data_IF_340698768968
#
_entry.id   IF_340698768968
#
_cell.length_a   1.000
_cell.length_b   1.000
_cell.length_c   1.000
_cell.angle_alpha   90.00
_cell.angle_beta   90.00
_cell.angle_gamma   90.00
#
_symmetry.space_group_name_H-M   'P 1'
#
loop_
_entity.id
_entity.type
_entity.pdbx_description
1 polymer ?
#
# COMPACT_ATOMS: atom_id res chain seq x y z
N UNK A 1 -7.44 -70.52 41.00
CA UNK A 1 -8.85 -71.37 40.97
C UNK A 1 -9.36 -69.94 41.52
N UNK A 2 -10.62 -70.06 41.16
CA UNK A 2 -12.37 -69.17 41.15
C UNK A 2 -11.89 -67.33 41.96
N UNK A 3 -12.65 -66.65 41.73
CA UNK A 3 -14.12 -66.62 41.19
C UNK A 3 -13.95 -65.20 40.39
N UNK A 4 -15.20 -65.14 39.42
CA UNK A 4 -16.12 -64.26 38.52
C UNK A 4 -17.07 -64.01 39.71
N UNK A 5 -18.51 -62.98 39.43
CA UNK A 5 -18.38 -61.66 38.53
C UNK A 5 -19.29 -61.02 39.77
N UNK A 6 -19.36 -59.82 38.50
CA UNK A 6 -21.01 -58.75 38.90
C UNK A 6 -20.99 -57.84 39.99
N UNK A 7 -21.36 -56.15 39.21
CA UNK A 7 -22.40 -55.92 38.99
C UNK A 7 -21.86 -54.37 38.29
N UNK A 8 -23.20 -54.55 37.11
CA UNK A 8 -23.54 -53.43 36.30
C UNK A 8 -24.06 -52.42 37.10
N UNK A 9 -24.02 -51.09 37.20
CA UNK A 9 -24.90 -49.81 37.17
C UNK A 9 -24.25 -48.61 36.12
N UNK A 10 -25.07 -48.81 35.29
CA UNK A 10 -25.18 -47.54 34.40
C UNK A 10 -24.73 -45.56 35.37
N UNK A 11 -23.84 -45.56 35.12
CA UNK A 11 -23.96 -43.58 34.96
C UNK A 11 -24.03 -42.63 33.93
N UNK A 12 -25.09 -42.27 33.33
CA UNK A 12 -24.92 -41.44 32.16
C UNK A 12 -23.75 -40.19 32.34
N UNK A 13 -23.15 -40.15 31.32
CA UNK A 13 -22.84 -39.14 30.70
C UNK A 13 -23.17 -37.97 30.35
N UNK A 14 -23.37 -36.72 31.77
CA UNK A 14 -23.51 -35.49 31.86
C UNK A 14 -22.38 -35.01 30.58
N UNK A 15 -21.97 -34.75 29.16
CA UNK A 15 -21.18 -34.07 28.65
C UNK A 15 -21.34 -32.30 28.87
N UNK A 16 -20.89 -32.08 29.73
CA UNK A 16 -20.43 -30.42 29.64
C UNK A 16 -19.71 -30.01 28.62
N UNK A 17 -20.61 -29.15 27.62
CA UNK A 17 -19.74 -28.68 26.64
C UNK A 17 -19.11 -27.15 27.31
N UNK A 18 -18.09 -27.63 27.21
CA UNK A 18 -17.78 -26.07 27.39
C UNK A 18 -17.74 -25.78 25.83
N UNK A 19 -18.63 -24.32 25.59
CA UNK A 19 -18.20 -23.64 24.64
C UNK A 19 -17.01 -22.91 24.52
N UNK A 20 -15.98 -22.68 23.92
CA UNK A 20 -14.33 -22.05 23.64
C UNK A 20 -15.40 -21.32 22.55
N UNK A 21 -15.65 -20.38 23.11
CA UNK A 21 -15.94 -19.11 22.06
C UNK A 21 -14.38 -18.69 21.62
N UNK A 22 -14.12 -19.06 19.92
CA UNK A 22 -12.81 -18.66 19.38
C UNK A 22 -13.50 -17.52 19.20
N UNK A 23 -12.87 -16.25 20.22
CA UNK A 23 -12.86 -14.71 19.40
C UNK A 23 -11.86 -14.67 18.38
N UNK A 24 -12.44 -14.47 17.48
CA UNK A 24 -11.62 -13.91 16.07
C UNK A 24 -10.20 -12.42 16.27
N UNK A 25 -9.36 -12.54 15.91
CA UNK A 25 -8.59 -11.54 16.35
C UNK A 25 -7.77 -10.64 15.01
N UNK A 26 -8.79 -10.04 14.47
CA UNK A 26 -8.42 -8.75 13.03
C UNK A 26 -9.58 -8.21 12.49
N UNK A 27 -10.31 -7.16 13.56
CA UNK A 27 -11.00 -5.96 13.47
C UNK A 27 -10.64 -4.49 13.95
N UNK A 28 -9.94 -4.43 14.63
CA UNK A 28 -9.13 -2.84 15.08
C UNK A 28 -8.57 -1.90 14.49
N UNK A 29 -8.09 -2.42 13.26
CA UNK A 29 -6.91 -1.61 12.69
C UNK A 29 -6.29 -0.86 11.44
N UNK A 30 -7.83 -1.10 10.60
CA UNK A 30 -8.58 -0.83 9.05
C UNK A 30 -9.35 0.62 8.69
N UNK A 31 -8.33 1.41 7.89
CA UNK A 31 -8.76 2.71 7.77
C UNK A 31 -9.12 3.07 6.53
N UNK A 32 -9.81 3.10 5.99
CA UNK A 32 -10.37 3.10 5.10
C UNK A 32 -10.50 5.05 4.40
N UNK A 33 -10.25 5.48 3.36
CA UNK A 33 -10.49 6.89 3.10
C UNK A 33 -11.87 7.08 2.09
N UNK A 34 -12.34 7.69 2.47
CA UNK A 34 -13.96 8.56 2.49
C UNK A 34 -13.57 8.69 0.50
N UNK A 35 -14.56 8.30 -0.15
CA UNK A 35 -14.96 9.14 -1.53
C UNK A 35 -15.18 10.17 -1.41
N UNK A 36 -14.32 11.35 -2.45
CA UNK A 36 -14.95 12.51 -1.98
C UNK A 36 -16.04 12.81 -3.36
N UNK A 37 -16.76 13.59 -3.46
CA UNK A 37 -18.03 13.03 -4.28
C UNK A 37 -17.77 14.43 -5.34
N UNK A 38 -16.56 14.76 -5.68
CA UNK A 38 -16.91 15.97 -6.98
C UNK A 38 -14.88 15.48 -7.53
N UNK A 39 -14.59 14.98 -8.35
CA UNK A 39 -13.54 14.38 -8.89
C UNK A 39 -12.40 13.90 -7.69
N UNK A 40 -12.30 12.34 -8.27
CA UNK A 40 -11.56 11.55 -7.27
C UNK A 40 -10.05 12.44 -7.04
N UNK A 41 -9.51 13.12 -6.06
CA UNK A 41 -8.72 14.14 -6.22
C UNK A 41 -8.02 13.06 -5.26
N UNK A 42 -6.59 12.54 -6.04
CA UNK A 42 -5.62 12.31 -4.99
C UNK A 42 -5.24 12.86 -4.35
N UNK A 43 -5.50 12.24 -2.77
CA UNK A 43 -5.10 12.67 -1.51
C UNK A 43 -3.24 12.83 -1.17
N UNK A 44 -3.21 13.74 -0.24
CA UNK A 44 -1.86 13.38 -0.04
C UNK A 44 -2.25 13.14 1.56
N UNK A 45 -1.23 11.44 1.99
CA UNK A 45 -1.27 11.58 3.69
C UNK A 45 0.36 11.31 4.01
N UNK A 46 0.38 11.04 4.92
CA UNK A 46 2.04 10.99 5.73
C UNK A 46 2.19 9.48 6.65
N UNK A 47 2.75 8.94 6.16
CA UNK A 47 3.36 7.18 6.88
C UNK A 47 3.41 7.45 8.31
N UNK A 48 4.50 8.17 8.63
CA UNK A 48 4.41 8.49 10.39
C UNK A 48 3.41 8.87 11.01
N UNK A 49 2.51 9.47 10.24
CA UNK A 49 1.19 9.85 11.51
C UNK A 49 0.33 8.45 10.90
N UNK A 50 0.24 7.10 10.41
CA UNK A 50 0.02 6.36 10.68
C UNK A 50 0.28 5.55 11.68
N UNK A 51 1.63 5.31 11.83
CA UNK A 51 2.41 4.78 12.83
C UNK A 51 2.09 5.37 14.45
N UNK A 52 2.41 6.43 14.09
CA UNK A 52 1.86 7.10 15.87
C UNK A 52 0.39 6.40 15.99
N UNK A 53 -0.27 6.58 15.00
CA UNK A 53 -1.94 6.56 15.71
C UNK A 53 -1.76 4.66 15.64
N UNK A 54 -0.94 4.02 15.43
CA UNK A 54 -0.75 2.62 15.37
C UNK A 54 -1.60 1.92 14.76
N UNK A 55 -2.19 2.54 13.32
CA UNK A 55 -2.57 2.21 12.01
C UNK A 55 -1.81 1.11 11.11
N UNK A 56 -2.16 -0.12 11.28
CA UNK A 56 -1.18 -0.92 10.39
C UNK A 56 -1.61 -1.44 9.17
N UNK A 57 -2.83 -1.01 8.91
CA UNK A 57 -3.62 -1.49 7.45
C UNK A 57 -4.42 -0.04 7.17
N UNK A 58 -3.97 0.37 5.78
CA UNK A 58 -4.17 1.43 4.76
C UNK A 58 -5.36 0.73 4.23
N UNK A 59 -6.64 1.07 3.82
CA UNK A 59 -7.68 0.48 2.73
C UNK A 59 -7.63 1.41 1.59
N UNK A 60 -6.78 1.62 0.59
CA UNK A 60 -7.25 2.56 -0.91
C UNK A 60 -7.77 2.00 -1.46
N UNK A 61 -8.76 3.22 -1.89
CA UNK A 61 -9.73 3.18 -2.93
C UNK A 61 -9.91 3.82 -4.42
N UNK A 62 -8.80 4.71 -4.02
CA UNK A 62 -8.27 5.51 -4.98
C UNK A 62 -6.80 5.79 -5.17
N UNK A 63 -6.69 6.84 -6.20
CA UNK A 63 -4.86 6.68 -5.70
C UNK A 63 -4.57 7.88 -4.58
N UNK A 64 -3.31 7.84 -4.08
CA UNK A 64 -3.08 8.71 -3.02
C UNK A 64 -1.65 8.76 -3.06
N UNK A 65 -1.52 9.87 -2.75
CA UNK A 65 0.22 10.54 -2.06
C UNK A 65 0.36 9.97 -1.39
N UNK A 66 1.67 9.45 -0.58
CA UNK A 66 1.71 8.78 0.68
C UNK A 66 3.51 9.64 0.78
N UNK A 67 3.17 10.74 1.96
CA UNK A 67 4.67 11.16 2.11
C UNK A 67 5.52 10.42 3.36
N UNK A 68 6.53 10.56 3.60
CA UNK A 68 7.00 9.86 4.85
C UNK A 68 6.34 10.88 6.12
N UNK A 69 6.42 12.18 6.73
CA UNK A 69 6.01 12.79 7.47
C UNK A 69 5.84 14.43 6.72
N UNK A 70 4.92 14.81 7.44
CA UNK A 70 4.46 16.41 7.21
C UNK A 70 5.68 17.22 8.20
N UNK A 71 6.28 16.87 9.37
CA UNK A 71 7.07 17.14 10.30
C UNK A 71 8.38 16.94 10.34
N UNK A 72 9.49 17.66 9.70
CA UNK A 72 10.75 17.75 9.19
C UNK A 72 11.26 18.50 10.30
N UNK A 73 11.93 18.10 11.32
CA UNK A 73 12.75 19.15 12.26
C UNK A 73 13.67 18.70 13.04
N UNK A 74 14.85 19.21 12.88
CA UNK A 74 15.86 19.25 13.14
C UNK A 74 17.16 18.65 12.27
N UNK A 75 18.47 18.37 13.12
CA UNK A 75 19.48 17.93 12.26
C UNK A 75 19.34 16.63 12.71
N UNK A 76 20.42 15.45 12.32
CA UNK A 76 20.43 14.09 12.34
C UNK A 76 20.69 13.74 13.98
N UNK A 77 21.37 14.53 14.82
CA UNK A 77 22.02 14.46 16.03
C UNK A 77 20.38 14.72 17.17
N UNK A 78 19.55 15.29 16.64
CA UNK A 78 18.26 15.71 17.23
C UNK A 78 16.99 15.13 17.32
N UNK A 79 17.48 13.78 16.03
CA UNK A 79 15.96 13.30 15.94
C UNK A 79 16.16 11.48 16.37
N UNK A 80 15.48 10.68 16.61
CA UNK A 80 15.57 9.74 16.96
C UNK A 80 14.89 8.67 16.03
N UNK A 81 15.61 7.60 15.61
CA UNK A 81 15.47 6.16 14.36
C UNK A 81 13.72 6.03 14.79
N UNK A 82 12.70 6.30 13.60
CA UNK A 82 11.66 5.93 13.12
C UNK A 82 11.34 4.81 13.11
N UNK A 83 10.81 3.79 13.06
CA UNK A 83 10.17 2.26 12.65
C UNK A 83 9.08 2.17 12.31
N UNK A 84 8.71 2.34 10.86
CA UNK A 84 7.02 1.95 10.62
C UNK A 84 7.09 1.07 9.30
N UNK A 85 6.06 0.31 9.99
CA UNK A 85 5.04 -0.25 9.33
C UNK A 85 3.69 -0.61 8.81
N UNK A 86 3.39 -0.29 7.52
CA UNK A 86 2.11 0.07 7.12
C UNK A 86 1.67 -0.80 5.74
N UNK A 87 0.55 -1.26 5.65
CA UNK A 87 0.15 -2.25 5.21
C UNK A 87 -0.72 -1.33 3.86
N UNK A 88 -1.04 -1.55 2.93
CA UNK A 88 -1.51 -0.85 1.78
C UNK A 88 -2.52 -1.79 1.07
N UNK A 89 -3.62 -1.85 1.16
CA UNK A 89 -4.27 -2.73 0.83
C UNK A 89 -5.28 -1.89 0.09
N UNK A 90 -6.10 -2.44 -1.60
CA UNK A 90 -6.82 -2.54 -1.70
C UNK A 90 -8.13 -3.64 -2.55
N UNK A 91 -8.93 -3.33 -3.37
CA UNK A 91 -9.88 -4.38 -3.11
C UNK A 91 -9.24 -5.53 -3.86
N UNK A 92 -9.64 -6.42 -3.81
CA UNK A 92 -9.27 -8.05 -3.93
C UNK A 92 -8.82 -8.36 -5.72
N UNK A 93 -10.01 -7.49 -6.12
CA UNK A 93 -9.47 -7.80 -8.15
C UNK A 93 -8.95 -6.67 -8.47
N UNK A 94 -7.85 -5.82 -7.38
CA UNK A 94 -6.89 -4.90 -7.67
C UNK A 94 -5.77 -4.97 -7.73
N UNK A 95 -4.67 -4.08 -8.01
CA UNK A 95 -3.14 -4.54 -7.44
C UNK A 95 -2.71 -3.06 -7.21
N UNK A 96 -1.54 -3.11 -6.97
CA UNK A 96 -1.04 -1.94 -6.54
C UNK A 96 0.15 -1.09 -7.27
N UNK A 97 0.00 -0.17 -8.38
CA UNK A 97 1.20 0.34 -8.80
C UNK A 97 2.17 1.71 -7.73
N UNK A 98 3.09 1.42 -7.36
CA UNK A 98 3.96 2.38 -6.92
C UNK A 98 5.25 2.96 -7.19
N UNK A 99 4.72 4.18 -7.13
CA UNK A 99 5.63 5.04 -8.17
C UNK A 99 6.95 6.26 -7.36
N UNK A 100 7.87 6.35 -7.39
CA UNK A 100 8.58 7.62 -6.36
C UNK A 100 8.30 8.64 -7.14
N UNK A 101 7.77 9.84 -6.51
CA UNK A 101 7.75 11.31 -7.13
C UNK A 101 9.11 11.63 -6.77
N UNK A 102 9.33 11.34 -5.19
CA UNK A 102 10.67 12.10 -4.54
C UNK A 102 11.19 10.94 -3.77
N UNK A 103 12.88 10.53 -4.04
CA UNK A 103 13.37 9.55 -2.99
C UNK A 103 14.68 10.85 -2.03
N UNK A 104 14.18 11.01 -0.80
CA UNK A 104 15.87 11.90 -0.21
C UNK A 104 15.90 11.24 1.20
N UNK A 105 16.45 9.64 1.25
CA UNK A 105 16.84 9.06 2.60
C UNK A 105 18.32 9.42 2.40
N UNK A 106 18.80 9.32 4.01
CA UNK A 106 20.14 9.63 3.88
C UNK A 106 20.88 8.26 3.27
N UNK A 107 21.98 8.65 2.87
CA UNK A 107 22.98 7.09 2.55
C UNK A 107 24.12 7.40 3.36
N UNK A 108 24.28 8.55 4.00
CA UNK A 108 25.46 8.82 5.29
C UNK A 108 25.21 7.70 6.15
N UNK A 109 26.10 7.02 6.39
CA UNK A 109 26.88 5.92 7.35
C UNK A 109 26.63 3.78 6.77
N UNK A 110 27.16 3.55 7.41
CA UNK A 110 27.35 1.82 7.20
C UNK A 110 26.06 1.29 7.20
N UNK A 111 24.95 1.97 7.84
CA UNK A 111 23.17 1.35 7.48
C UNK A 111 22.62 2.81 7.08
N UNK A 112 22.39 2.85 6.05
CA UNK A 112 21.23 3.76 5.34
C UNK A 112 20.22 3.80 6.15
N UNK A 113 19.63 4.70 6.34
CA UNK A 113 18.03 4.96 6.51
C UNK A 113 17.43 4.45 5.24
N UNK A 114 15.92 3.83 5.31
CA UNK A 114 15.63 2.91 4.05
C UNK A 114 14.12 3.03 4.19
N UNK A 115 13.45 2.94 2.93
CA UNK A 115 12.26 2.29 2.61
C UNK A 115 12.28 0.54 2.07
N UNK A 116 11.62 -0.48 2.63
CA UNK A 116 11.82 -1.41 2.18
C UNK A 116 10.09 -1.84 1.76
N UNK A 117 10.17 -1.87 0.51
CA UNK A 117 8.81 -2.38 -0.19
C UNK A 117 8.66 -4.14 -0.44
N UNK A 118 7.69 -4.50 0.02
CA UNK A 118 7.21 -6.24 -0.09
C UNK A 118 5.97 -6.27 -1.02
N UNK A 119 6.25 -7.07 -2.05
CA UNK A 119 4.70 -7.56 -2.33
C UNK A 119 3.96 -8.22 -1.40
N UNK A 120 3.44 -8.54 -0.59
CA UNK A 120 2.42 -9.27 1.03
C UNK A 120 1.41 -9.94 0.22
N UNK A 121 1.97 -11.27 -0.54
CA UNK A 121 1.35 -12.35 -0.57
C UNK A 121 0.78 -13.12 0.76
N UNK A 122 -0.37 -13.65 1.06
CA UNK A 122 -1.22 -14.15 2.01
C UNK A 122 -0.31 -14.93 2.34
N UNK A 123 0.77 -16.12 2.04
CA UNK A 123 1.74 -16.84 2.92
C UNK A 123 3.02 -16.34 2.59
N UNK A 124 3.18 -14.82 2.17
CA UNK A 124 4.77 -14.83 2.30
C UNK A 124 4.69 -13.62 1.39
N UNK A 125 6.04 -12.79 2.34
CA UNK A 125 6.30 -11.28 1.74
C UNK A 125 7.22 -10.97 0.51
N UNK A 126 7.38 -10.71 -0.60
CA UNK A 126 8.72 -10.87 -1.48
C UNK A 126 8.98 -9.66 -1.52
N UNK A 127 10.41 -8.87 -1.62
CA UNK A 127 10.83 -8.03 -1.50
C UNK A 127 10.83 -7.51 -2.85
N UNK A 128 10.28 -5.80 -3.11
CA UNK A 128 10.44 -5.78 -4.27
C UNK A 128 11.51 -4.79 -4.40
N UNK A 129 11.92 -3.58 -3.63
CA UNK A 129 13.11 -3.18 -3.14
C UNK A 129 14.57 -3.94 -3.53
N UNK A 130 15.21 -2.83 -3.40
CA UNK A 130 16.91 -3.98 -3.74
C UNK A 130 17.08 -4.20 -1.75
N UNK A 131 17.94 -5.03 -1.50
CA UNK A 131 18.47 -5.44 -0.43
C UNK A 131 18.16 -5.18 0.68
N UNK A 132 19.18 -3.80 0.43
CA UNK A 132 19.60 -2.57 1.62
C UNK A 132 18.29 -2.02 1.96
N UNK A 133 16.99 -1.99 0.84
CA UNK A 133 15.96 -0.71 0.74
C UNK A 133 16.09 0.20 -0.10
N UNK A 134 15.50 1.04 -0.46
CA UNK A 134 15.46 2.24 -1.36
C UNK A 134 15.84 3.12 -0.27
N UNK A 135 17.00 3.96 -0.94
CA UNK A 135 17.63 5.19 -0.16
C UNK A 135 18.32 5.96 -1.34
N UNK A 136 18.73 6.92 -0.71
CA UNK A 136 19.55 8.15 -1.15
C UNK A 136 18.82 9.02 -2.12
N UNK A 137 19.39 9.96 -2.61
CA UNK A 137 18.83 10.87 -3.58
C UNK A 137 18.44 10.50 -4.92
N UNK A 138 17.18 10.46 -5.42
CA UNK A 138 16.85 10.38 -6.23
C UNK A 138 15.48 11.55 -6.84
N UNK A 139 15.79 12.37 -8.02
CA UNK A 139 14.86 13.82 -8.42
C UNK A 139 14.32 12.63 -9.65
N UNK A 140 14.63 11.49 -10.04
CA UNK A 140 13.56 11.15 -10.66
C UNK A 140 14.39 9.92 -12.30
N UNK A 141 13.81 9.14 -12.35
CA UNK A 141 14.51 8.26 -13.58
C UNK A 141 14.86 6.72 -13.05
N UNK A 142 16.31 6.20 -13.34
CA UNK A 142 16.74 4.93 -13.00
C UNK A 142 17.77 5.37 -12.17
N UNK A 143 17.59 4.97 -10.50
CA UNK A 143 18.95 5.15 -9.85
C UNK A 143 19.25 4.07 -8.94
N UNK A 144 19.99 3.55 -8.58
CA UNK A 144 20.50 2.18 -7.85
C UNK A 144 19.37 1.37 -7.73
N UNK A 145 18.92 1.44 -8.75
CA UNK A 145 18.03 -0.34 -9.24
C UNK A 145 15.83 0.30 -8.28
N UNK A 146 16.30 1.62 -7.79
CA UNK A 146 14.55 1.79 -7.80
C UNK A 146 14.38 2.33 -9.18
N UNK A 147 12.30 1.88 -9.30
CA UNK A 147 11.83 2.10 -10.23
C UNK A 147 10.37 2.06 -9.71
N UNK A 148 9.54 2.30 -10.43
CA UNK A 148 8.03 1.40 -9.97
C UNK A 148 8.26 0.27 -9.56
N UNK A 149 7.37 -0.03 -8.85
CA UNK A 149 6.92 -1.76 -8.61
C UNK A 149 5.57 -1.75 -8.59
N UNK A 150 5.01 -2.79 -9.67
CA UNK A 150 3.83 -3.32 -9.48
C UNK A 150 3.41 -4.33 -8.01
N UNK A 151 2.58 -4.32 -7.51
CA UNK A 151 2.17 -5.94 -6.66
C UNK A 151 1.63 -6.72 -7.85
N UNK A 152 1.98 -8.09 -7.18
CA UNK A 152 1.48 -9.60 -8.15
C UNK A 152 -0.17 -9.31 -7.51
N UNK A 153 -0.13 -8.99 -6.05
CA UNK A 153 -1.56 -9.33 -5.35
C UNK A 153 -2.41 -8.06 -4.57
N UNK A 154 -3.55 -7.73 -4.05
CA UNK A 154 -4.00 -6.78 -3.57
C UNK A 154 -3.12 -5.98 -2.26
N UNK A 155 -1.80 -6.17 -1.80
CA UNK A 155 -1.28 -5.39 -0.29
C UNK A 155 -0.05 -5.43 -0.73
N UNK A 156 0.65 -4.46 -0.73
CA UNK A 156 1.84 -3.98 -0.39
C UNK A 156 2.06 -3.78 0.79
N UNK A 157 3.29 -4.15 1.98
CA UNK A 157 4.19 -3.81 2.74
C UNK A 157 4.91 -2.87 2.87
N UNK A 158 5.14 -1.74 3.34
CA UNK A 158 6.20 -0.55 3.57
C UNK A 158 6.54 -1.29 4.85
N UNK A 159 7.67 -0.64 4.43
CA UNK A 159 8.48 -0.74 5.90
C UNK A 159 9.86 -0.08 5.99
N UNK A 160 9.38 1.08 6.89
CA UNK A 160 10.34 2.36 7.13
C UNK A 160 11.53 2.11 8.06
N UNK A 161 12.68 2.36 7.73
CA UNK A 161 13.45 2.01 8.82
C UNK A 161 14.46 3.70 8.87
N UNK A 162 14.42 4.45 9.51
CA UNK A 162 15.53 5.79 9.41
C UNK A 162 14.97 7.70 10.40
N UNK A 163 15.97 8.01 10.53
CA UNK A 163 15.51 9.28 10.78
C UNK A 163 15.56 10.67 9.90
N UNK A 164 13.76 10.65 9.25
CA UNK A 164 13.83 11.87 8.50
C UNK A 164 14.30 13.64 9.18
N UNK A 165 14.97 13.98 8.09
CA UNK A 165 15.90 15.05 8.77
C UNK A 165 15.64 16.27 7.74
N UNK A 166 15.86 17.70 7.62
CA UNK A 166 15.40 18.62 6.55
C UNK A 166 16.08 18.20 5.65
N UNK A 167 17.71 18.24 5.64
CA UNK A 167 18.04 17.45 4.31
C UNK A 167 18.33 16.09 3.88
N UNK A 168 17.02 14.98 4.74
CA UNK A 168 16.81 13.82 4.04
C UNK A 168 15.01 13.97 4.30
N UNK A 169 14.21 14.23 3.60
CA UNK A 169 13.05 14.43 4.25
C UNK A 169 12.42 13.23 4.03
N UNK A 170 12.56 12.36 3.12
CA UNK A 170 12.20 11.33 2.94
C UNK A 170 11.71 10.51 1.44
N UNK A 171 10.59 10.08 1.24
CA UNK A 171 9.84 9.90 0.00
C UNK A 171 8.85 10.61 -0.06
N UNK A 172 8.04 10.44 -1.16
CA UNK A 172 7.09 10.94 -1.85
C UNK A 172 6.59 9.73 -2.88
N UNK A 173 5.60 8.88 -2.22
CA UNK A 173 4.93 7.69 -3.68
C UNK A 173 3.58 8.53 -3.92
N UNK A 174 3.86 7.76 -5.05
CA UNK A 174 1.89 7.57 -5.78
C UNK A 174 1.59 6.63 -5.74
N UNK A 175 0.52 5.92 -4.97
CA UNK A 175 0.37 4.84 -4.81
C UNK A 175 -1.14 4.35 -6.05
N UNK A 176 -1.13 3.74 -6.38
CA UNK A 176 -2.72 4.07 -7.64
C UNK A 176 -3.01 2.26 -7.93
N UNK A 177 -4.20 2.09 -7.11
CA UNK A 177 -4.85 0.86 -7.66
C UNK A 177 -5.16 0.82 -9.42
N UNK A 178 -4.77 -0.42 -9.77
CA UNK A 178 -5.30 -0.93 -10.93
C UNK A 178 -5.54 -2.11 -11.36
N UNK A 179 -6.07 -2.64 -12.21
CA UNK A 179 -6.47 -4.13 -12.77
C UNK A 179 -5.59 -4.20 -13.98
N UNK A 180 -5.43 -5.47 -14.56
CA UNK A 180 -4.78 -5.64 -15.34
C UNK A 180 -5.92 -5.44 -16.93
N UNK A 181 -5.53 -5.42 -17.75
CA UNK A 181 -6.21 -5.56 -19.59
C UNK A 181 -6.40 -7.52 -19.04
N UNK A 182 -8.23 -6.75 -20.10
CA UNK A 182 -8.89 -8.04 -19.99
C UNK A 182 -8.57 -8.88 -21.53
N UNK A 183 -8.53 -7.84 -22.00
CA UNK A 183 -7.71 -8.36 -23.72
C UNK A 183 -6.75 -7.27 -23.99
N UNK A 184 -5.70 -7.49 -25.22
CA UNK A 184 -4.87 -6.57 -25.43
C UNK A 184 -5.63 -5.11 -25.98
N UNK A 185 -5.17 -4.33 -25.35
CA UNK A 185 -5.50 -2.66 -24.95
C UNK A 185 -7.02 -2.69 -24.87
N UNK A 186 -7.11 -3.61 -23.77
CA UNK A 186 -9.13 -3.51 -23.58
C UNK A 186 -9.06 -3.78 -21.77
N UNK A 187 -9.37 -2.25 -21.54
CA UNK A 187 -10.05 -2.66 -19.96
C UNK A 187 -11.65 -2.85 -19.81
N UNK A 188 -12.02 -3.24 -18.82
CA UNK A 188 -13.09 -3.26 -17.93
C UNK A 188 -13.83 -2.15 -18.09
N UNK A 189 -14.90 -2.33 -18.43
CA UNK A 189 -15.97 -0.64 -18.16
C UNK A 189 -16.10 -0.20 -17.02
N UNK A 190 -15.41 1.18 -17.41
CA UNK A 190 -15.01 2.58 -16.01
C UNK A 190 -13.62 2.41 -15.88
N UNK A 191 -13.17 2.00 -16.40
CA UNK A 191 -11.22 1.41 -16.48
C UNK A 191 -10.69 2.68 -17.57
N UNK A 192 -9.73 3.52 -16.96
CA UNK A 192 -8.84 4.01 -18.12
C UNK A 192 -7.53 3.40 -18.60
N UNK A 193 -7.17 3.02 -19.44
CA UNK A 193 -6.00 2.36 -20.40
C UNK A 193 -4.90 3.16 -20.26
N UNK A 194 -3.91 2.82 -19.58
CA UNK A 194 -2.82 2.70 -19.25
C UNK A 194 -1.76 1.95 -20.80
N UNK A 195 -1.61 3.20 -21.66
CA UNK A 195 -1.01 2.36 -23.44
C UNK A 195 0.31 1.57 -23.64
N UNK A 196 1.08 2.53 -22.70
CA UNK A 196 2.36 1.78 -22.11
C UNK A 196 2.48 0.59 -21.78
N UNK A 197 1.85 1.11 -20.17
CA UNK A 197 2.07 0.11 -19.36
C UNK A 197 0.99 -1.34 -18.98
N UNK A 198 -0.15 -1.47 -20.20
CA UNK A 198 -0.99 -2.08 -20.26
C UNK A 198 -1.68 -2.56 -18.74
N UNK A 199 -2.18 -1.53 -18.07
CA UNK A 199 -2.36 -1.74 -16.72
C UNK A 199 -4.15 -0.63 -17.48
N UNK A 200 -4.90 -1.26 -16.86
CA UNK A 200 -6.10 -0.27 -16.01
C UNK A 200 -6.51 0.57 -15.10
N UNK A 201 -6.29 1.77 -14.65
CA UNK A 201 -6.52 2.59 -13.84
C UNK A 201 -8.15 3.19 -13.44
N UNK A 202 -8.94 3.25 -12.58
CA UNK A 202 -10.14 3.74 -12.30
C UNK A 202 -10.53 4.92 -13.30
N UNK A 203 -11.39 5.22 -14.32
CA UNK A 203 -11.46 6.41 -15.32
C UNK A 203 -11.53 7.89 -14.22
N UNK A 204 -12.08 7.73 -13.29
CA UNK A 204 -11.94 8.78 -12.40
C UNK A 204 -10.01 9.34 -11.81
N UNK A 205 -9.41 8.51 -12.66
CA UNK A 205 -7.86 8.65 -12.28
C UNK A 205 -7.22 9.63 -13.51
N UNK A 206 -8.08 9.32 -14.84
CA UNK A 206 -7.51 10.13 -15.56
C UNK A 206 -7.97 11.78 -15.22
N UNK A 207 -6.89 12.81 -16.07
CA UNK A 207 -7.15 14.06 -16.01
C UNK A 207 -7.10 14.30 -14.17
N UNK A 208 -6.49 13.93 -13.35
CA UNK A 208 -6.20 14.38 -11.98
C UNK A 208 -5.30 14.79 -11.62
N UNK A 209 -4.12 15.47 -12.33
CA UNK A 209 -3.24 15.99 -12.35
C UNK A 209 -1.91 15.03 -11.21
N UNK A 210 -1.94 14.04 -11.76
CA UNK A 210 -1.76 12.22 -10.95
C UNK A 210 -0.97 12.09 -12.15
N UNK A 211 0.56 11.36 -12.78
CA UNK A 211 0.50 9.83 -13.50
C UNK A 211 0.26 8.95 -12.89
N UNK A 212 -0.84 8.62 -12.45
CA UNK A 212 -1.40 7.06 -12.22
C UNK A 212 -1.45 6.16 -12.87
N UNK A 213 -1.08 6.34 -14.62
CA UNK A 213 -0.47 4.88 -15.30
C UNK A 213 1.10 4.90 -15.24
N UNK A 214 2.18 5.97 -14.31
CA UNK A 214 3.10 5.49 -13.88
C UNK A 214 4.36 6.27 -14.77
N UNK A 215 5.38 5.92 -14.24
CA UNK A 215 7.02 7.19 -14.65
C UNK A 215 7.07 7.01 -16.06
N UNK A 216 6.88 6.39 -17.06
CA UNK A 216 7.16 6.33 -18.64
C UNK A 216 5.34 6.30 -19.13
N UNK A 217 4.56 6.71 -18.47
CA UNK A 217 3.00 6.47 -19.20
C UNK A 217 2.51 7.61 -18.57
N UNK A 218 1.98 8.91 -19.55
CA UNK A 218 1.50 9.89 -18.62
C UNK A 218 0.22 9.55 -19.54
N UNK A 219 -0.24 8.74 -19.99
CA UNK A 219 -1.28 8.99 -21.30
C UNK A 219 -3.10 9.30 -20.41
N UNK A 220 -2.65 8.87 -19.14
CA UNK A 220 -4.00 9.47 -18.21
C UNK A 220 -3.67 10.96 -18.32
N UNK A 221 -2.87 12.15 -18.11
CA UNK A 221 -2.86 13.06 -18.13
C UNK A 221 -2.49 13.78 -19.76
N UNK A 222 -3.01 13.45 -20.79
CA UNK A 222 -2.59 13.45 -21.78
C UNK A 222 -3.24 14.59 -22.89
N UNK A 223 -4.63 14.18 -22.29
CA UNK A 223 -5.69 14.53 -23.04
C UNK A 223 -6.84 15.30 -22.28
N UNK A 224 -6.31 15.92 -21.50
CA UNK A 224 -7.39 16.78 -20.49
C UNK A 224 -8.38 17.67 -21.02
N UNK A 225 -8.21 18.65 -21.52
CA UNK A 225 -8.60 19.22 -22.13
C UNK A 225 -9.81 19.10 -22.62
N UNK A 226 -9.89 17.99 -23.58
CA UNK A 226 -10.93 17.07 -24.32
C UNK A 226 -12.11 16.75 -23.17
N UNK A 227 -11.30 16.38 -21.67
CA UNK A 227 -12.31 15.71 -20.95
C UNK A 227 -13.58 16.87 -20.38
N UNK A 228 -12.13 18.19 -20.11
CA UNK A 228 -13.19 19.20 -19.29
C UNK A 228 -14.14 20.10 -20.31
N UNK A 229 -14.10 19.91 -21.81
CA UNK A 229 -15.43 19.86 -22.56
C UNK A 229 -16.88 19.18 -22.05
N UNK A 230 -17.08 17.92 -22.40
CA UNK A 230 -17.63 16.72 -22.13
C UNK A 230 -18.57 16.96 -20.68
N UNK A 231 -17.92 17.28 -19.78
CA UNK A 231 -18.57 17.24 -18.28
C UNK A 231 -18.85 18.57 -18.40
N UNK A 232 -18.73 19.54 -19.45
CA UNK A 232 -20.20 21.18 -19.27
C UNK A 232 -21.06 21.08 -20.04
N UNK A 233 -21.22 19.64 -20.47
CA UNK A 233 -22.53 19.34 -20.96
C UNK A 233 -23.55 18.46 -20.68
N UNK A 234 -23.41 18.30 -19.51
CA UNK A 234 -24.31 17.66 -19.07
C UNK A 234 -25.19 18.37 -17.59
#
# INVERSE_FOLDING_TARGET
MTSSPTNMINNLFMMLAVKSQAVAPDQQDVVSLPESSTGALTATRYMLSYCKHHIKTLQLNGSLVLELSNNVLGSRRDVNYEHCELKVRVESSKHILLQFFRLEIADTHGTPDRLKVFDNLPDMSVLLTPKHGAYGYFPGGIHRGVRDYNSTYNELKLNYFGQPTRNAPGFKLLLTPFKREIARNKCPEGYFHCSIRHICIDSSLACDGYPNCGSKDESDEGKCSYYAEAQKST
#
